data_IF_738798736931
#
_entry.id   IF_738798736931
#
_cell.length_a   1.000
_cell.length_b   1.000
_cell.length_c   1.000
_cell.angle_alpha   90.00
_cell.angle_beta   90.00
_cell.angle_gamma   90.00
#
_symmetry.space_group_name_H-M   'P 1'
#
loop_
_entity.id
_entity.type
_entity.pdbx_description
1 polymer ?
#
# COMPACT_ATOMS: atom_id res chain seq x y z
N UNK A 1 -11.82 -12.67 -12.41
CA UNK A 1 -10.98 -13.13 -13.25
C UNK A 1 -12.58 -13.33 -14.61
N UNK A 2 -12.66 -14.07 -14.25
CA UNK A 2 -14.16 -14.86 -15.45
C UNK A 2 -14.77 -14.08 -16.41
N UNK A 3 -15.14 -12.41 -15.94
CA UNK A 3 -15.40 -11.29 -16.53
C UNK A 3 -14.11 -10.95 -17.38
N UNK A 4 -13.13 -10.74 -17.12
CA UNK A 4 -11.96 -10.20 -17.98
C UNK A 4 -12.00 -11.43 -19.04
N UNK A 5 -11.85 -12.79 -18.57
CA UNK A 5 -11.44 -14.02 -19.65
C UNK A 5 -12.51 -13.97 -20.57
N UNK A 6 -13.78 -13.72 -20.18
CA UNK A 6 -14.87 -13.92 -21.16
C UNK A 6 -14.95 -12.69 -21.93
N UNK A 7 -15.08 -11.44 -21.25
CA UNK A 7 -14.38 -10.39 -22.47
C UNK A 7 -13.44 -10.31 -23.61
N UNK A 8 -12.54 -11.07 -22.94
CA UNK A 8 -11.16 -11.12 -24.32
C UNK A 8 -11.86 -12.23 -25.27
N UNK A 9 -12.36 -13.62 -25.01
CA UNK A 9 -12.84 -14.55 -25.89
C UNK A 9 -13.88 -13.92 -26.76
N UNK A 10 -14.83 -13.14 -25.94
CA UNK A 10 -15.75 -12.70 -26.76
C UNK A 10 -15.69 -11.62 -28.22
N UNK A 11 -14.07 -10.77 -28.21
CA UNK A 11 -13.98 -10.37 -29.09
C UNK A 11 -12.42 -10.91 -29.70
N UNK A 12 -12.23 -11.93 -29.65
CA UNK A 12 -10.89 -12.87 -30.34
C UNK A 12 -11.55 -12.59 -31.75
N UNK A 13 -10.60 -12.04 -32.68
CA UNK A 13 -10.53 -12.40 -34.12
C UNK A 13 -10.46 -14.03 -34.50
N UNK A 14 -11.37 -14.58 -35.37
CA UNK A 14 -11.41 -15.56 -35.76
C UNK A 14 -9.70 -16.75 -36.23
N UNK A 15 -9.08 -15.57 -36.59
CA UNK A 15 -7.17 -15.82 -36.96
C UNK A 15 -6.93 -15.67 -35.20
N UNK A 16 -7.14 -15.41 -34.02
CA UNK A 16 -6.52 -15.37 -33.14
C UNK A 16 -6.60 -16.07 -32.07
N UNK A 17 -5.82 -16.27 -31.08
CA UNK A 17 -5.66 -17.42 -30.48
C UNK A 17 -5.28 -16.56 -28.95
N UNK A 18 -6.17 -16.45 -27.77
CA UNK A 18 -4.99 -16.22 -26.39
C UNK A 18 -5.09 -17.68 -25.33
N UNK A 19 -3.66 -17.23 -24.83
CA UNK A 19 -3.64 -17.97 -23.47
C UNK A 19 -4.07 -17.30 -22.32
N UNK A 20 -4.16 -17.74 -21.14
CA UNK A 20 -3.92 -16.63 -20.18
C UNK A 20 -3.09 -17.93 -18.80
N UNK A 21 -1.81 -16.81 -18.59
CA UNK A 21 -0.93 -17.13 -17.50
C UNK A 21 -1.43 -16.89 -16.25
N UNK A 22 -2.04 -17.72 -15.18
CA UNK A 22 -1.90 -16.86 -14.15
C UNK A 22 -0.42 -17.07 -13.42
N UNK A 23 -0.22 -15.62 -12.67
CA UNK A 23 0.75 -15.26 -11.48
C UNK A 23 0.17 -15.16 -10.32
N UNK A 24 -0.17 -14.40 -10.20
CA UNK A 24 -0.83 -14.51 -8.54
C UNK A 24 -2.04 -13.43 -8.87
N UNK A 25 -2.60 -13.64 -7.58
CA UNK A 25 -3.71 -12.68 -7.34
C UNK A 25 -4.22 -12.32 -5.74
N UNK A 26 -4.13 -11.26 -5.44
CA UNK A 26 -5.01 -10.82 -3.79
C UNK A 26 -5.98 -10.16 -3.72
N UNK A 27 -7.17 -9.98 -2.94
CA UNK A 27 -8.19 -9.09 -3.39
C UNK A 27 -7.62 -7.68 -2.54
N UNK A 28 -8.20 -6.49 -3.11
CA UNK A 28 -7.90 -5.50 -2.55
C UNK A 28 -8.46 -5.19 -1.44
N UNK A 29 -7.69 -4.56 -0.70
CA UNK A 29 -7.69 -4.29 0.95
C UNK A 29 -8.18 -2.57 1.59
N UNK A 30 -9.43 -2.76 1.98
CA UNK A 30 -9.66 -1.71 2.97
C UNK A 30 -9.52 -1.66 4.01
N UNK A 31 -8.88 -0.66 4.83
CA UNK A 31 -8.53 -0.64 6.37
C UNK A 31 -10.06 0.53 6.65
N UNK A 32 -9.88 0.03 8.46
CA UNK A 32 -11.34 1.39 8.72
C UNK A 32 -10.29 2.79 9.28
N UNK A 33 -10.70 3.80 8.74
CA UNK A 33 -10.18 5.13 8.85
C UNK A 33 -10.00 5.65 10.10
N UNK A 34 -10.95 4.95 10.93
CA UNK A 34 -11.37 5.25 12.23
C UNK A 34 -10.18 4.26 13.14
N UNK A 35 -9.22 3.30 12.91
CA UNK A 35 -8.57 2.67 13.66
C UNK A 35 -7.62 3.48 14.64
N UNK A 36 -7.48 3.16 15.64
CA UNK A 36 -6.82 4.15 16.69
C UNK A 36 -5.16 4.09 16.15
N UNK A 37 -4.51 3.12 15.74
CA UNK A 37 -3.14 3.52 15.38
C UNK A 37 -2.89 4.32 14.13
N UNK A 38 -4.62 4.42 13.43
CA UNK A 38 -4.30 4.87 11.93
C UNK A 38 -4.19 6.22 12.69
N UNK A 39 -5.10 6.52 13.45
CA UNK A 39 -5.28 7.88 13.72
C UNK A 39 -4.12 8.57 14.49
N UNK A 40 -3.26 7.15 15.45
CA UNK A 40 -1.78 7.64 16.21
C UNK A 40 -0.84 8.13 15.03
N UNK A 41 -0.62 6.77 14.01
CA UNK A 41 0.57 7.64 12.86
C UNK A 41 0.14 8.64 12.38
N UNK A 42 -1.17 9.38 11.67
CA UNK A 42 -1.49 10.39 11.29
C UNK A 42 -0.90 11.14 12.11
N UNK A 43 -1.11 11.39 13.14
CA UNK A 43 -0.49 12.41 14.08
C UNK A 43 0.65 12.77 14.64
N UNK A 44 1.45 11.41 14.12
CA UNK A 44 2.76 11.60 14.71
C UNK A 44 3.58 11.88 13.31
N UNK A 45 2.87 11.25 11.87
CA UNK A 45 3.98 11.93 10.90
C UNK A 45 3.22 13.71 10.77
N UNK A 46 2.35 13.94 11.23
CA UNK A 46 1.77 15.34 10.71
C UNK A 46 3.09 16.20 11.79
N UNK A 47 3.44 15.63 12.75
CA UNK A 47 4.47 16.00 14.16
C UNK A 47 5.57 16.64 13.45
N UNK A 48 5.71 15.43 13.05
CA UNK A 48 7.29 15.12 12.10
C UNK A 48 7.77 16.03 10.74
N UNK A 49 6.51 16.14 10.10
CA UNK A 49 6.94 16.58 9.06
C UNK A 49 5.90 18.18 8.42
N UNK A 50 5.52 18.27 9.80
CA UNK A 50 5.39 20.14 9.88
C UNK A 50 3.88 20.27 9.08
N UNK A 51 3.16 19.24 8.04
CA UNK A 51 2.05 19.34 7.25
C UNK A 51 1.12 18.16 7.72
N UNK A 52 0.47 18.50 7.70
CA UNK A 52 -1.24 17.23 7.84
C UNK A 52 -0.69 16.39 6.94
N UNK A 53 -0.29 15.02 7.79
CA UNK A 53 -0.49 13.78 7.09
C UNK A 53 -1.67 13.35 6.37
N UNK A 54 -1.87 12.89 4.76
CA UNK A 54 -3.14 12.21 4.50
C UNK A 54 -2.98 11.08 4.34
N UNK A 55 -4.12 10.73 4.58
CA UNK A 55 -4.52 9.15 4.38
C UNK A 55 -5.10 8.88 3.16
N UNK A 56 -4.66 8.14 2.03
CA UNK A 56 -4.95 7.79 0.72
C UNK A 56 -4.96 6.01 0.45
N UNK A 57 -5.48 6.06 -0.42
CA UNK A 57 -5.84 4.36 -1.18
C UNK A 57 -4.52 4.73 -2.33
N UNK A 58 -4.07 3.60 -2.95
CA UNK A 58 -2.58 2.93 -3.65
C UNK A 58 -3.36 1.45 -4.83
N UNK A 59 -2.83 2.07 -5.82
CA UNK A 59 -2.98 1.11 -6.65
C UNK A 59 -1.43 -0.07 -6.55
N UNK A 60 -1.11 0.31 -5.66
CA UNK A 60 0.14 -1.10 -5.26
C UNK A 60 -0.72 -2.04 -4.94
N UNK A 61 -0.03 -3.50 -5.06
CA UNK A 61 -0.38 -4.67 -4.65
C UNK A 61 0.64 -5.27 -3.52
N UNK A 62 0.42 -4.84 -2.16
CA UNK A 62 1.52 -5.69 -1.26
C UNK A 62 0.60 -7.14 -0.05
N UNK A 63 0.07 -8.22 -1.37
CA UNK A 63 -0.79 -9.25 -0.88
C UNK A 63 -1.02 -9.73 0.82
N UNK A 64 0.11 -9.51 1.35
CA UNK A 64 0.77 -10.17 2.95
C UNK A 64 -0.01 -9.36 3.88
N UNK A 65 -0.68 -8.15 3.26
CA UNK A 65 -1.66 -7.42 4.35
C UNK A 65 -2.87 -8.11 4.37
N UNK A 66 -3.26 -8.58 3.28
CA UNK A 66 -4.61 -9.46 3.60
C UNK A 66 -4.54 -10.78 4.07
N UNK A 67 -3.65 -11.63 3.98
CA UNK A 67 -3.04 -12.76 4.73
C UNK A 67 -2.95 -12.09 5.90
N UNK A 68 -2.47 -11.22 6.63
CA UNK A 68 -2.50 -11.02 7.84
C UNK A 68 -4.01 -10.55 8.60
N UNK A 69 -4.60 -9.83 8.33
CA UNK A 69 -6.16 -10.00 8.37
C UNK A 69 -7.10 -11.26 8.71
N UNK A 70 -6.58 -12.02 7.58
CA UNK A 70 -7.64 -13.55 7.37
C UNK A 70 -6.77 -14.49 8.45
N UNK A 71 -5.69 -14.93 8.53
CA UNK A 71 -4.82 -15.94 9.33
C UNK A 71 -4.74 -15.00 10.73
N UNK A 72 -4.52 -13.79 11.09
CA UNK A 72 -4.57 -13.69 12.60
C UNK A 72 -5.13 -12.63 12.79
N UNK A 73 -6.25 -12.09 12.24
CA UNK A 73 -7.43 -10.95 12.48
C UNK A 73 -7.15 -9.91 12.59
N UNK A 74 -5.64 -9.50 12.58
CA UNK A 74 -4.77 -7.99 12.77
C UNK A 74 -5.29 -7.29 11.40
N UNK A 75 -5.81 -5.86 11.54
CA UNK A 75 -5.53 -5.23 10.91
C UNK A 75 -4.09 -4.37 10.70
N UNK A 76 -3.44 -3.82 9.43
CA UNK A 76 -2.42 -3.21 9.35
C UNK A 76 -2.07 -2.13 9.01
N UNK A 77 -1.51 -0.58 9.74
CA UNK A 77 -1.62 0.30 9.14
C UNK A 77 -0.42 0.15 8.01
N UNK A 78 -0.50 0.82 7.18
CA UNK A 78 0.56 1.00 5.74
C UNK A 78 0.99 2.45 5.67
N UNK A 79 2.76 2.65 6.16
CA UNK A 79 3.38 3.64 6.33
C UNK A 79 4.27 3.80 5.16
N UNK A 80 4.59 4.50 4.46
CA UNK A 80 5.23 4.78 2.93
C UNK A 80 5.89 6.24 3.44
N UNK A 81 7.43 6.05 2.91
CA UNK A 81 7.87 7.62 2.41
C UNK A 81 8.52 7.95 0.86
N UNK A 82 7.99 6.30 0.01
CA UNK A 82 8.33 7.28 -1.41
C UNK A 82 7.44 8.04 -2.30
N UNK A 83 8.09 8.67 -2.99
CA UNK A 83 7.82 10.03 -3.56
C UNK A 83 7.54 9.76 -4.98
N UNK A 84 6.83 10.09 -5.51
CA UNK A 84 6.06 10.14 -7.36
C UNK A 84 7.59 10.03 -7.89
N UNK A 85 8.41 10.41 -7.78
CA UNK A 85 9.12 10.45 -8.67
C UNK A 85 10.87 9.58 -8.58
N UNK A 86 10.14 8.73 -7.43
CA UNK A 86 11.11 7.14 -6.96
C UNK A 86 11.67 6.41 -8.01
N UNK A 87 10.25 6.34 -9.29
CA UNK A 87 10.54 5.69 -10.30
C UNK A 87 10.47 3.86 -9.90
N UNK A 88 9.95 3.65 -8.48
CA UNK A 88 10.14 1.97 -8.60
C UNK A 88 10.08 1.07 -9.83
N UNK A 89 10.68 -0.03 -9.92
CA UNK A 89 10.13 -0.76 -11.08
C UNK A 89 11.19 -0.35 -12.31
N UNK A 90 11.48 0.91 -12.37
CA UNK A 90 11.79 1.69 -13.92
C UNK A 90 13.05 2.42 -13.71
N UNK A 91 14.31 2.11 -14.70
CA UNK A 91 15.00 2.83 -14.85
C UNK A 91 15.54 4.19 -14.11
N UNK A 92 16.65 4.46 -13.49
CA UNK A 92 16.79 5.61 -12.26
C UNK A 92 15.93 5.81 -10.96
N UNK A 93 15.70 4.88 -11.06
CA UNK A 93 14.87 4.57 -9.28
C UNK A 93 15.81 4.75 -8.64
N UNK A 94 15.40 5.89 -7.63
CA UNK A 94 16.10 6.33 -6.52
C UNK A 94 15.37 6.90 -5.37
N UNK A 95 15.87 7.09 -4.20
CA UNK A 95 15.15 7.04 -2.93
C UNK A 95 15.80 8.56 -2.40
N UNK A 96 14.92 9.69 -1.77
CA UNK A 96 15.05 10.74 -1.28
C UNK A 96 15.44 10.69 0.09
N UNK A 97 16.96 11.92 0.31
CA UNK A 97 17.60 11.93 1.15
C UNK A 97 16.90 11.90 2.41
N UNK A 98 15.85 12.88 2.25
CA UNK A 98 15.53 13.53 3.20
C UNK A 98 14.56 12.45 3.64
N UNK A 99 13.80 11.82 2.84
CA UNK A 99 12.44 11.00 3.17
C UNK A 99 13.70 9.77 3.55
N UNK A 100 14.59 8.87 3.17
CA UNK A 100 15.34 8.34 4.35
C UNK A 100 15.69 9.09 5.89
N UNK A 101 16.15 9.99 6.04
CA UNK A 101 16.32 10.62 7.43
C UNK A 101 15.11 10.84 7.89
N UNK A 102 14.01 11.36 7.47
CA UNK A 102 12.56 11.44 8.37
C UNK A 102 11.70 10.19 8.38
N UNK A 103 11.94 9.38 7.12
CA UNK A 103 11.48 7.75 7.76
C UNK A 103 11.69 6.88 8.97
N UNK A 104 13.61 7.44 9.18
CA UNK A 104 13.52 6.67 10.60
C UNK A 104 13.04 7.66 11.71
N UNK A 105 13.09 8.47 11.36
CA UNK A 105 12.13 9.74 12.55
C UNK A 105 10.99 9.34 12.73
N UNK A 106 10.40 9.13 11.55
CA UNK A 106 8.58 8.74 11.85
C UNK A 106 8.28 7.51 12.71
N UNK A 107 9.03 6.31 12.27
CA UNK A 107 9.07 5.27 12.78
C UNK A 107 9.21 5.33 14.13
N UNK A 108 10.22 6.23 14.24
CA UNK A 108 10.63 5.89 16.22
C UNK A 108 9.48 6.66 16.73
N UNK A 109 8.86 7.71 16.15
CA UNK A 109 7.41 8.66 16.77
C UNK A 109 5.92 7.78 16.74
N UNK A 110 5.90 7.17 15.41
CA UNK A 110 5.05 5.79 15.72
C UNK A 110 4.84 5.16 16.63
N UNK A 111 5.99 4.31 16.82
CA UNK A 111 6.18 3.13 17.46
C UNK A 111 6.02 4.10 19.41
N UNK A 112 6.18 4.86 19.35
CA UNK A 112 6.05 5.89 20.64
C UNK A 112 4.44 6.26 21.05
N UNK A 113 3.82 6.98 19.44
CA UNK A 113 2.94 7.26 19.36
C UNK A 113 1.85 5.78 19.95
N UNK A 114 2.03 4.50 19.54
CA UNK A 114 1.62 3.46 19.56
C UNK A 114 1.46 2.57 20.58
N UNK A 115 2.57 3.18 21.89
CA UNK A 115 2.85 2.75 23.27
C UNK A 115 1.68 3.74 23.80
N UNK A 116 1.40 4.67 23.74
CA UNK A 116 0.61 5.82 24.61
C UNK A 116 -1.11 5.88 24.12
N UNK A 117 -1.00 5.12 22.63
CA UNK A 117 -2.59 5.25 22.00
C UNK A 117 -3.47 4.10 22.28
N UNK A 118 -3.47 3.34 23.58
CA UNK A 118 -4.04 2.38 24.37
C UNK A 118 -5.88 2.51 24.09
#
# INVERSE_FOLDING_TARGET
RDAFRSYIKARLPGDCSCEFADHTNAPAIALDWNMKPLGAAKSALTDEWGREALLIACGASIPIVADFKHTLGLDTVMVGFGLEDDRIHSPNEKYDLKSFHKGIRSWARILAAFAEAK
#
